data_IF_929131408368
#
_entry.id   IF_929131408368
#
_cell.length_a   1.000
_cell.length_b   1.000
_cell.length_c   1.000
_cell.angle_alpha   90.00
_cell.angle_beta   90.00
_cell.angle_gamma   90.00
#
_symmetry.space_group_name_H-M   'P 1'
#
loop_
_entity.id
_entity.type
_entity.pdbx_description
1 polymer ?
#
# COMPACT_ATOMS: atom_id res chain seq x y z
N UNK A 1 14.00 -7.64 4.92
CA UNK A 1 13.05 -6.67 5.63
C UNK A 1 12.31 -5.38 5.70
N UNK A 2 11.36 -5.38 5.71
CA UNK A 2 10.88 -3.85 5.68
C UNK A 2 9.88 -3.90 6.67
N UNK A 3 10.14 -2.52 7.48
CA UNK A 3 9.64 -2.07 8.55
C UNK A 3 8.16 -1.21 8.09
N UNK A 4 7.19 -1.85 8.75
CA UNK A 4 6.12 -0.54 8.18
C UNK A 4 4.62 -0.93 9.54
N UNK A 5 5.15 0.51 10.15
CA UNK A 5 4.12 1.23 11.32
C UNK A 5 3.48 1.69 11.09
N UNK A 6 2.01 1.45 11.62
CA UNK A 6 0.94 2.57 11.56
C UNK A 6 -0.03 2.52 13.04
N UNK A 7 0.22 3.69 13.84
CA UNK A 7 -0.59 4.44 14.61
C UNK A 7 -1.48 5.45 14.65
N UNK A 8 -2.80 5.03 15.71
CA UNK A 8 -3.52 6.27 16.34
C UNK A 8 -3.32 6.42 17.10
N UNK A 9 -3.71 8.24 17.20
CA UNK A 9 -3.76 8.56 18.92
C UNK A 9 -3.89 10.19 19.04
N UNK A 10 -5.12 10.22 19.40
CA UNK A 10 -5.66 11.68 19.68
C UNK A 10 -6.11 11.79 18.45
N UNK A 11 -7.21 10.70 17.48
CA UNK A 11 -7.92 11.42 16.25
C UNK A 11 -6.67 11.33 14.90
N UNK A 12 -5.08 11.48 15.12
CA UNK A 12 -4.02 11.39 14.41
C UNK A 12 -3.52 10.53 13.74
N UNK A 13 -3.61 9.73 12.45
CA UNK A 13 -2.92 8.33 12.21
C UNK A 13 -1.54 9.15 11.77
N UNK A 14 -0.24 8.21 12.47
CA UNK A 14 1.12 8.15 12.38
C UNK A 14 1.22 7.12 11.57
N UNK A 15 1.80 6.91 10.56
CA UNK A 15 2.59 6.12 10.04
C UNK A 15 4.16 6.69 9.59
N UNK A 16 4.94 5.53 9.89
CA UNK A 16 6.34 4.91 9.64
C UNK A 16 7.11 4.30 8.63
N UNK A 17 7.98 4.05 8.18
CA UNK A 17 8.31 3.04 7.36
C UNK A 17 10.06 3.13 7.68
N UNK A 18 10.69 1.90 7.25
CA UNK A 18 12.29 2.43 6.76
C UNK A 18 12.61 2.95 5.46
N UNK A 19 13.54 2.75 4.91
CA UNK A 19 13.99 3.67 3.44
C UNK A 19 14.62 2.28 2.96
N UNK A 20 15.30 1.60 3.43
CA UNK A 20 15.80 0.06 3.12
C UNK A 20 14.75 -0.55 1.53
N UNK A 21 15.65 -0.55 0.83
CA UNK A 21 15.63 -1.06 -0.38
C UNK A 21 16.62 -2.58 -1.22
N UNK A 22 15.75 -3.40 -0.69
CA UNK A 22 17.05 -4.98 -1.46
C UNK A 22 16.57 -5.00 -3.15
N UNK A 23 17.36 -5.23 -3.73
CA UNK A 23 17.75 -5.74 -5.26
C UNK A 23 18.43 -6.66 -5.35
N UNK A 24 18.11 -7.56 -5.65
CA UNK A 24 18.88 -9.21 -5.82
C UNK A 24 19.97 -9.18 -4.77
N UNK A 25 19.67 -9.53 -3.92
CA UNK A 25 19.95 -9.59 -2.46
C UNK A 25 21.02 -8.62 -2.07
N UNK A 26 20.55 -7.76 -2.43
CA UNK A 26 21.82 -6.33 -2.08
C UNK A 26 20.89 -5.63 -1.60
N UNK A 27 21.40 -4.70 -0.06
CA UNK A 27 21.27 -3.61 0.24
C UNK A 27 21.40 -2.18 -0.08
N UNK A 28 19.88 -2.02 -0.91
CA UNK A 28 20.49 -0.25 -0.87
C UNK A 28 19.87 0.80 -0.23
N UNK A 29 20.02 1.50 0.47
CA UNK A 29 19.68 2.81 1.47
C UNK A 29 19.04 4.29 -0.07
N UNK A 30 17.94 4.22 0.82
CA UNK A 30 17.27 5.94 -0.27
C UNK A 30 17.70 6.32 1.46
N UNK A 31 17.81 8.10 0.69
CA UNK A 31 17.80 9.22 1.68
C UNK A 31 16.99 9.81 0.96
N UNK A 32 16.21 10.15 1.88
CA UNK A 32 15.60 11.58 1.47
C UNK A 32 14.40 11.72 0.41
N UNK A 33 14.17 10.88 -0.40
CA UNK A 33 12.64 11.31 -1.18
C UNK A 33 11.74 9.93 -0.47
N UNK A 34 10.72 11.16 -0.07
CA UNK A 34 9.79 10.86 0.60
C UNK A 34 8.22 10.13 0.62
N UNK A 35 8.54 10.04 -0.90
CA UNK A 35 7.38 9.24 -1.36
C UNK A 35 7.51 7.98 -1.80
N UNK A 36 8.45 7.51 -1.40
CA UNK A 36 9.09 5.75 -2.04
C UNK A 36 7.96 4.67 -1.43
N UNK A 37 7.95 4.63 -0.45
CA UNK A 37 6.78 3.58 0.72
C UNK A 37 5.74 4.30 1.14
N UNK A 38 5.60 5.31 1.53
CA UNK A 38 4.66 6.30 2.05
C UNK A 38 4.07 7.53 0.92
N UNK A 39 2.78 7.68 1.09
CA UNK A 39 2.15 8.51 -0.29
C UNK A 39 1.05 9.34 0.23
N UNK A 40 0.86 10.62 0.59
CA UNK A 40 -0.14 11.27 0.53
C UNK A 40 -0.73 11.86 -0.87
N UNK A 41 -1.80 11.19 -1.05
CA UNK A 41 -2.83 11.76 -2.18
C UNK A 41 -3.49 12.52 -2.24
N UNK A 42 -3.85 13.35 -3.56
CA UNK A 42 -4.70 14.94 -2.87
C UNK A 42 -6.45 14.52 -2.64
N UNK A 43 -6.86 13.31 -2.47
CA UNK A 43 -8.43 13.22 -1.90
C UNK A 43 -7.79 13.15 -0.37
N UNK A 44 -6.74 13.21 0.41
CA UNK A 44 -5.98 13.24 1.73
C UNK A 44 -6.10 11.94 2.35
N UNK A 45 -6.32 10.52 1.54
CA UNK A 45 -5.74 9.46 1.59
C UNK A 45 -4.72 9.32 1.63
N UNK A 46 -3.61 8.42 3.01
CA UNK A 46 -2.10 8.22 3.14
C UNK A 46 -2.42 6.88 2.97
N UNK A 47 -1.23 6.04 1.90
CA UNK A 47 -1.16 4.60 1.73
C UNK A 47 0.11 4.59 2.10
N UNK A 48 0.45 3.43 2.56
CA UNK A 48 2.28 3.06 3.13
C UNK A 48 1.71 1.92 2.68
N UNK A 49 3.10 1.02 1.91
CA UNK A 49 3.16 -0.47 1.74
C UNK A 49 4.97 -1.20 1.44
N UNK A 50 4.92 -2.03 2.03
CA UNK A 50 6.38 -2.91 1.74
C UNK A 50 5.51 -3.95 1.03
N UNK A 51 6.59 -4.53 -0.11
CA UNK A 51 6.66 -5.59 -0.37
C UNK A 51 7.90 -6.27 -0.80
N UNK A 52 7.79 -7.72 -1.10
CA UNK A 52 8.74 -8.43 -1.51
C UNK A 52 9.73 -7.96 -2.71
N UNK A 53 8.71 -7.29 -3.22
CA UNK A 53 9.10 -6.89 -5.03
C UNK A 53 8.88 -5.53 -4.82
N UNK A 54 9.92 -4.80 -4.92
CA UNK A 54 10.46 -3.63 -5.51
C UNK A 54 9.03 -2.73 -6.67
N UNK A 55 9.10 -3.10 -7.60
CA UNK A 55 8.14 -3.20 -8.78
C UNK A 55 6.39 -2.31 -8.46
N UNK A 56 6.71 -3.67 -7.39
CA UNK A 56 5.22 -3.83 -6.74
C UNK A 56 4.99 -2.39 -5.91
N UNK A 57 5.98 -1.98 -5.32
CA UNK A 57 5.15 -1.22 -4.36
C UNK A 57 5.34 0.22 -5.38
N UNK A 58 6.44 0.02 -5.93
CA UNK A 58 6.60 1.72 -7.23
C UNK A 58 5.33 1.55 -8.05
N UNK A 59 5.02 0.53 -8.57
CA UNK A 59 3.65 0.79 -9.35
C UNK A 59 2.26 0.91 -9.00
N UNK A 60 1.99 0.20 -7.63
CA UNK A 60 0.92 0.55 -6.70
C UNK A 60 1.10 2.23 -6.52
N UNK A 61 1.97 2.45 -5.86
CA UNK A 61 2.20 4.09 -5.42
C UNK A 61 2.54 5.09 -6.84
N UNK A 62 2.27 4.74 -7.98
CA UNK A 62 1.69 5.30 -9.17
C UNK A 62 0.71 5.54 -9.52
N UNK A 63 -0.10 4.20 -9.31
CA UNK A 63 -1.79 4.32 -9.31
C UNK A 63 -3.00 4.29 -8.31
N UNK A 64 -2.40 5.71 -8.05
CA UNK A 64 -3.53 6.50 -7.22
C UNK A 64 -4.75 6.91 -7.19
N UNK A 65 -5.38 6.51 -8.72
CA UNK A 65 -6.58 6.33 -8.91
C UNK A 65 -7.68 5.03 -8.52
N UNK A 66 -6.69 4.41 -7.79
CA UNK A 66 -7.50 3.24 -7.16
C UNK A 66 -7.60 2.59 -5.75
N UNK A 67 -7.14 4.63 -5.14
CA UNK A 67 -7.91 4.34 -3.92
C UNK A 67 -8.43 5.55 -3.66
N UNK A 68 -9.66 5.29 -3.46
CA UNK A 68 -11.03 6.24 -3.87
C UNK A 68 -11.66 6.36 -2.38
N UNK A 69 -11.99 7.78 -2.21
CA UNK A 69 -13.57 7.76 -1.22
C UNK A 69 -15.04 7.27 -1.52
N UNK A 70 -15.26 6.84 -0.47
CA UNK A 70 -16.95 6.58 -1.12
C UNK A 70 -17.60 7.64 -1.59
N UNK A 71 -18.93 7.93 -2.09
CA UNK A 71 -19.71 8.87 -1.94
C UNK A 71 -19.71 9.77 -1.31
N UNK A 72 -19.74 10.08 0.13
CA UNK A 72 -19.75 10.57 0.98
C UNK A 72 -18.42 11.05 1.46
N UNK A 73 -17.44 11.21 0.55
CA UNK A 73 -16.49 11.39 0.79
C UNK A 73 -15.57 11.26 2.41
N UNK A 74 -16.09 9.54 2.43
CA UNK A 74 -15.40 8.73 3.62
C UNK A 74 -14.28 7.84 2.97
N UNK A 75 -13.44 7.23 3.55
CA UNK A 75 -12.72 5.81 3.77
C UNK A 75 -13.74 4.71 4.68
N UNK A 76 -13.83 3.98 4.51
CA UNK A 76 -15.00 3.02 4.99
C UNK A 76 -14.16 1.66 4.96
N UNK A 77 -14.31 0.52 6.30
CA UNK A 77 -14.06 -0.88 6.04
C UNK A 77 -14.68 -1.42 4.39
N UNK A 78 -16.19 -0.91 4.47
CA UNK A 78 -16.80 -1.66 3.55
C UNK A 78 -16.50 -1.08 1.92
N UNK A 79 -16.39 0.01 1.54
CA UNK A 79 -15.99 0.48 0.73
C UNK A 79 -14.42 0.27 0.07
N UNK A 80 -13.07 0.31 1.27
CA UNK A 80 -12.32 -0.64 1.01
C UNK A 80 -12.60 -2.34 0.68
N UNK A 81 -13.50 -3.24 0.97
CA UNK A 81 -13.62 -4.16 0.68
C UNK A 81 -13.99 -4.55 -0.88
N UNK A 82 -15.04 -3.35 -0.90
CA UNK A 82 -15.84 -3.64 -2.36
C UNK A 82 -15.70 -2.82 -3.28
N UNK A 83 -14.59 -1.47 -3.50
CA UNK A 83 -14.33 -1.28 -4.07
C UNK A 83 -12.81 -0.90 -4.67
N UNK A 84 -11.92 -0.78 -3.39
CA UNK A 84 -10.62 -0.39 -3.25
C UNK A 84 -9.95 -2.20 -3.70
N UNK A 85 -10.05 -2.98 -2.81
CA UNK A 85 -9.71 -4.34 -2.82
C UNK A 85 -9.77 -4.94 -4.22
N UNK A 86 -11.20 -4.73 -4.94
CA UNK A 86 -11.22 -5.78 -6.29
C UNK A 86 -10.49 -5.12 -7.14
N UNK A 87 -10.57 -3.81 -7.22
CA UNK A 87 -9.48 -3.14 -7.81
C UNK A 87 -7.84 -3.13 -7.84
N UNK A 88 -7.28 -3.25 -6.76
CA UNK A 88 -5.65 -3.88 -6.44
C UNK A 88 -5.83 -4.84 -6.71
N UNK A 89 -6.78 -5.90 -6.94
CA UNK A 89 -6.60 -6.97 -7.18
C UNK A 89 -6.15 -7.30 -8.49
N UNK A 90 -7.46 -7.06 -9.54
CA UNK A 90 -7.15 -6.94 -10.98
C UNK A 90 -5.75 -6.59 -11.37
N UNK A 91 -5.82 -4.92 -10.64
CA UNK A 91 -4.21 -4.38 -11.48
C UNK A 91 -3.16 -5.61 -10.87
N UNK A 92 -3.01 -6.35 -9.53
CA UNK A 92 -2.20 -6.84 -9.61
C UNK A 92 -2.03 -8.50 -10.38
N UNK A 93 -3.00 -8.82 -10.68
CA UNK A 93 -2.90 -10.16 -11.18
C UNK A 93 -2.93 -9.71 -13.12
N UNK A 94 -3.54 -8.81 -13.65
CA UNK A 94 -3.01 -8.33 -15.05
C UNK A 94 -1.61 -8.04 -15.07
N UNK A 95 -0.70 -7.49 -13.78
CA UNK A 95 0.90 -6.98 -14.09
C UNK A 95 1.55 -8.12 -14.11
N UNK A 96 0.72 -9.69 -13.12
CA UNK A 96 1.81 -10.51 -12.82
C UNK A 96 2.20 -10.62 -11.49
N UNK A 97 1.67 -9.82 -10.49
CA UNK A 97 2.41 -9.13 -9.37
C UNK A 97 1.61 -10.79 -8.05
N UNK A 98 0.91 -11.05 -8.15
CA UNK A 98 0.10 -12.13 -7.55
C UNK A 98 1.10 -13.56 -7.30
N UNK A 99 1.63 -13.89 -6.04
CA UNK A 99 1.97 -15.64 -6.02
C UNK A 99 1.41 -16.48 -6.46
N UNK A 100 1.87 -17.31 -7.18
CA UNK A 100 1.00 -18.27 -7.71
C UNK A 100 1.84 -19.63 -7.59
N UNK A 101 1.91 -20.46 -7.09
CA UNK A 101 2.70 -21.45 -6.67
C UNK A 101 1.50 -22.54 -7.69
N UNK A 102 2.07 -24.08 -8.58
CA UNK A 102 1.34 -24.74 -8.98
C UNK A 102 0.57 -25.69 -7.77
N UNK A 103 -0.59 -25.16 -8.44
CA UNK A 103 -1.77 -25.79 -7.59
C UNK A 103 -2.46 -25.40 -6.81
N UNK A 104 -2.03 -23.30 -6.23
CA UNK A 104 -2.35 -22.83 -5.31
C UNK A 104 -3.03 -21.31 -5.77
N UNK A 105 -3.76 -21.20 -5.24
CA UNK A 105 -4.69 -19.53 -5.34
C UNK A 105 -3.85 -19.04 -5.37
N UNK A 106 -3.58 -17.31 -6.47
CA UNK A 106 -3.01 -16.59 -6.26
C UNK A 106 -2.76 -15.48 -5.19
N UNK A 107 -1.54 -15.25 -4.47
CA UNK A 107 -1.90 -14.40 -3.19
C UNK A 107 -0.68 -13.15 -3.33
N UNK A 108 -1.00 -12.37 -2.56
CA UNK A 108 -0.05 -10.84 -2.48
C UNK A 108 0.45 -11.19 -1.81
N UNK A 109 2.25 -11.08 -2.02
CA UNK A 109 2.89 -10.40 -1.05
C UNK A 109 3.32 -9.30 -0.42
N UNK A 110 2.75 -9.12 0.14
CA UNK A 110 3.16 -7.66 1.70
C UNK A 110 1.72 -7.45 1.95
N UNK A 111 2.23 -5.83 2.50
CA UNK A 111 1.50 -5.10 3.36
C UNK A 111 1.16 -4.29 2.81
N UNK A 112 0.16 -3.71 3.00
CA UNK A 112 -0.84 -2.03 2.68
C UNK A 112 -1.39 -1.34 3.87
N UNK A 113 -1.09 -0.33 4.20
CA UNK A 113 -2.02 0.40 5.46
C UNK A 113 -2.48 1.44 4.88
N UNK A 114 -3.35 1.69 4.83
CA UNK A 114 -4.36 2.95 4.36
C UNK A 114 -5.17 3.66 5.07
N UNK A 115 -5.01 4.90 5.54
CA UNK A 115 -5.64 5.84 6.43
C UNK A 115 -6.57 7.35 5.53
N UNK A 116 -7.06 7.68 6.39
CA UNK A 116 -7.99 8.79 6.29
C UNK A 116 -8.46 9.63 7.69
N UNK A 117 -8.29 10.79 7.84
CA UNK A 117 -9.39 11.20 8.54
C UNK A 117 -9.47 10.80 10.32
N UNK A 118 -8.17 9.78 10.35
CA UNK A 118 -7.77 9.31 11.97
C UNK A 118 -8.27 7.80 11.95
N UNK A 119 -8.61 7.43 10.75
CA UNK A 119 -8.45 6.02 10.78
C UNK A 119 -8.12 5.65 10.32
N UNK A 120 -7.13 4.07 10.77
CA UNK A 120 -6.00 3.31 10.03
C UNK A 120 -6.80 1.89 9.34
N UNK A 121 -6.37 1.53 8.49
CA UNK A 121 -6.75 -0.30 7.97
C UNK A 121 -5.30 -0.25 7.42
N UNK A 122 -5.52 -2.02 7.67
CA UNK A 122 -4.65 -3.04 7.22
C UNK A 122 -5.32 -3.70 6.63
#
# INVERSE_FOLDING_TARGET
MAILIGYVKDGTVYLATDTRINVDDRVHQRVAESDYKIKRLENGILVAMTARERALVDQTMMRTELFTLDKKGRLTKDHIIKEIFPRLYRFYKEEGFLGNEKGEDPYFRGSILIAHEGDLFE
#
